data_IF_732589948150
#
_entry.id   IF_732589948150
#
_cell.length_a   1.000
_cell.length_b   1.000
_cell.length_c   1.000
_cell.angle_alpha   90.00
_cell.angle_beta   90.00
_cell.angle_gamma   90.00
#
_symmetry.space_group_name_H-M   'P 1'
#
loop_
_entity.id
_entity.type
_entity.pdbx_description
1 polymer ?
#
# COMPACT_ATOMS: atom_id res chain seq x y z
N UNK A 1 -4.56 -79.57 40.38
CA UNK A 1 -4.88 -79.85 42.13
C UNK A 1 -5.66 -78.78 42.30
N UNK A 2 -6.81 -79.39 43.22
CA UNK A 2 -7.79 -78.71 43.74
C UNK A 2 -8.70 -76.92 43.18
N UNK A 3 -10.04 -77.57 43.36
CA UNK A 3 -10.96 -78.49 44.23
C UNK A 3 -11.99 -77.70 44.16
N UNK A 4 -13.11 -78.81 43.84
CA UNK A 4 -14.83 -78.46 43.93
C UNK A 4 -15.41 -77.45 44.98
N UNK A 5 -16.69 -77.03 44.85
CA UNK A 5 -18.34 -77.79 44.28
C UNK A 5 -19.31 -76.17 44.22
N UNK A 6 -20.35 -76.54 43.60
CA UNK A 6 -21.46 -76.13 44.62
C UNK A 6 -22.66 -75.56 43.11
N UNK A 7 -23.66 -75.73 42.62
CA UNK A 7 -24.98 -76.28 43.26
C UNK A 7 -26.31 -75.10 42.63
N UNK A 8 -27.37 -75.48 42.07
CA UNK A 8 -28.64 -74.49 41.82
C UNK A 8 -29.40 -74.16 43.21
N UNK A 9 -30.18 -73.46 42.80
CA UNK A 9 -31.67 -73.59 42.10
C UNK A 9 -32.22 -72.12 41.74
N UNK A 10 -33.29 -72.07 40.88
CA UNK A 10 -34.42 -71.44 40.35
C UNK A 10 -35.27 -70.47 41.29
N UNK A 11 -35.46 -69.51 41.08
CA UNK A 11 -36.88 -68.21 41.05
C UNK A 11 -37.30 -67.97 39.85
N UNK A 12 -38.45 -68.18 39.99
CA UNK A 12 -39.47 -67.34 38.98
C UNK A 12 -39.86 -66.51 39.65
N UNK A 13 -40.13 -65.15 38.71
CA UNK A 13 -41.40 -64.40 38.43
C UNK A 13 -41.01 -63.09 37.18
N UNK A 14 -41.91 -63.64 36.16
CA UNK A 14 -43.26 -63.26 36.74
C UNK A 14 -43.64 -61.82 36.73
N UNK A 15 -43.56 -60.82 35.35
CA UNK A 15 -44.06 -59.49 35.30
C UNK A 15 -43.80 -58.96 33.88
N UNK A 16 -45.59 -58.91 33.61
CA UNK A 16 -45.68 -58.77 32.16
C UNK A 16 -45.51 -56.97 32.31
N UNK A 17 -44.52 -56.33 31.36
CA UNK A 17 -44.69 -54.79 30.77
C UNK A 17 -44.67 -54.46 30.23
N UNK A 18 -46.08 -53.92 29.49
CA UNK A 18 -45.85 -52.85 28.73
C UNK A 18 -45.54 -52.62 27.28
N UNK A 19 -45.45 -53.16 26.28
CA UNK A 19 -45.32 -52.45 25.06
C UNK A 19 -45.99 -51.32 25.18
N UNK A 20 -44.67 -50.38 25.23
CA UNK A 20 -44.87 -48.84 24.92
C UNK A 20 -44.57 -48.32 22.96
N UNK A 21 -45.61 -48.49 23.01
CA UNK A 21 -46.31 -47.89 20.91
C UNK A 21 -45.53 -46.57 21.31
N UNK A 22 -44.45 -45.88 21.20
CA UNK A 22 -43.15 -44.77 20.98
C UNK A 22 -44.15 -43.99 19.68
N UNK A 23 -44.95 -43.78 19.86
CA UNK A 23 -45.22 -42.36 18.98
C UNK A 23 -43.95 -41.72 18.72
N UNK A 24 -43.36 -41.49 17.59
CA UNK A 24 -42.42 -40.37 17.28
C UNK A 24 -42.83 -39.45 17.00
N UNK A 25 -42.43 -38.85 18.37
CA UNK A 25 -42.67 -37.26 18.22
C UNK A 25 -42.27 -37.13 16.31
N UNK A 26 -42.75 -36.31 15.54
CA UNK A 26 -42.10 -35.81 14.31
C UNK A 26 -41.01 -34.29 14.93
N UNK A 27 -40.23 -34.75 14.87
CA UNK A 27 -39.08 -33.81 15.43
C UNK A 27 -38.86 -33.13 13.86
N UNK A 28 -40.27 -31.76 14.09
CA UNK A 28 -40.29 -30.84 13.36
C UNK A 28 -39.65 -29.42 14.21
N UNK A 29 -38.23 -29.62 14.49
CA UNK A 29 -37.82 -28.40 14.92
C UNK A 29 -37.42 -27.06 13.62
N UNK A 30 -38.15 -26.83 12.80
CA UNK A 30 -38.39 -25.52 12.51
C UNK A 30 -37.58 -24.54 13.57
N UNK A 31 -36.68 -23.50 13.15
CA UNK A 31 -36.37 -22.79 14.26
C UNK A 31 -37.32 -21.89 14.82
N UNK A 32 -37.60 -21.40 15.89
CA UNK A 32 -38.55 -20.81 16.49
C UNK A 32 -39.06 -19.13 16.07
N UNK A 33 -37.99 -19.14 14.81
CA UNK A 33 -38.13 -17.21 14.25
C UNK A 33 -37.84 -17.36 12.74
N UNK A 34 -38.62 -17.69 11.90
CA UNK A 34 -38.25 -17.34 10.43
C UNK A 34 -37.89 -15.77 10.71
N UNK A 35 -36.74 -15.81 10.24
CA UNK A 35 -36.25 -14.06 10.13
C UNK A 35 -36.76 -13.63 8.10
N UNK A 36 -37.92 -13.69 8.81
CA UNK A 36 -38.95 -13.03 7.06
C UNK A 36 -38.56 -11.68 7.22
N UNK A 37 -38.51 -11.05 5.88
CA UNK A 37 -38.13 -9.84 5.50
C UNK A 37 -36.73 -9.62 4.77
N UNK A 38 -37.35 -8.86 2.99
CA UNK A 38 -35.85 -8.64 2.50
C UNK A 38 -35.25 -7.27 2.76
N UNK A 39 -34.27 -6.36 2.38
CA UNK A 39 -34.12 -5.19 2.15
C UNK A 39 -34.05 -4.94 0.62
N UNK A 40 -33.66 -3.44 0.64
CA UNK A 40 -33.56 -3.26 -0.96
C UNK A 40 -31.83 -2.77 -0.73
N UNK A 41 -31.71 -2.35 -1.77
CA UNK A 41 -30.39 -1.41 -2.06
C UNK A 41 -30.33 -0.60 -3.75
N UNK A 42 -30.49 0.58 -3.41
CA UNK A 42 -29.89 1.81 -4.33
C UNK A 42 -29.19 2.47 -4.71
N UNK A 43 -28.40 3.03 -5.47
CA UNK A 43 -27.54 3.84 -5.48
C UNK A 43 -27.04 4.28 -6.99
N UNK A 44 -26.25 5.20 -7.13
CA UNK A 44 -25.26 6.04 -8.03
C UNK A 44 -23.96 5.39 -8.32
N UNK A 45 -23.85 5.04 -9.75
CA UNK A 45 -22.62 4.46 -10.64
C UNK A 45 -22.25 5.95 -11.16
N UNK A 46 -21.19 6.64 -10.64
CA UNK A 46 -20.45 7.72 -11.42
C UNK A 46 -19.47 7.65 -11.26
N UNK A 47 -18.87 8.80 -12.35
CA UNK A 47 -16.93 8.71 -12.39
C UNK A 47 -16.42 9.71 -11.61
N UNK A 48 -15.51 9.75 -10.64
CA UNK A 48 -15.40 10.80 -9.47
C UNK A 48 -13.55 11.19 -10.02
N UNK A 49 -13.81 12.32 -10.68
CA UNK A 49 -13.22 12.73 -11.71
C UNK A 49 -11.92 13.29 -10.75
N UNK A 50 -12.19 13.85 -9.60
CA UNK A 50 -11.16 14.11 -8.57
C UNK A 50 -10.94 13.19 -6.89
N UNK A 51 -11.75 12.35 -7.61
CA UNK A 51 -11.10 10.93 -6.25
C UNK A 51 -11.94 11.24 -4.87
N UNK A 52 -12.74 12.35 -4.60
CA UNK A 52 -13.44 12.64 -3.21
C UNK A 52 -14.26 11.78 -2.64
N UNK A 53 -14.44 10.51 -3.49
CA UNK A 53 -15.48 9.91 -3.12
C UNK A 53 -17.06 10.37 -2.84
N UNK A 54 -17.19 11.40 -3.33
CA UNK A 54 -18.58 12.19 -3.59
C UNK A 54 -18.73 12.90 -4.61
N UNK A 55 -19.91 12.56 -5.22
CA UNK A 55 -20.38 12.46 -6.40
C UNK A 55 -20.97 14.42 -6.08
N UNK A 56 -20.58 15.31 -7.30
CA UNK A 56 -20.08 16.57 -7.29
C UNK A 56 -20.30 16.93 -8.89
N UNK A 57 -21.23 17.31 -9.30
CA UNK A 57 -21.27 17.73 -10.97
C UNK A 57 -20.89 18.85 -11.15
N UNK A 58 -20.76 19.67 -10.53
CA UNK A 58 -19.92 21.03 -10.31
C UNK A 58 -18.45 21.19 -10.77
N UNK A 59 -17.80 19.80 -10.12
CA UNK A 59 -16.35 19.77 -10.20
C UNK A 59 -15.74 18.25 -11.07
N UNK A 60 -16.98 18.23 -11.78
CA UNK A 60 -16.61 17.24 -13.10
C UNK A 60 -17.11 15.69 -13.06
N UNK A 61 -17.94 15.40 -11.76
CA UNK A 61 -18.02 13.94 -11.94
C UNK A 61 -19.65 13.85 -12.89
N UNK A 62 -19.32 12.94 -13.33
CA UNK A 62 -20.20 12.30 -14.36
C UNK A 62 -21.19 11.42 -14.15
N UNK A 63 -22.77 10.44 -14.40
CA UNK A 63 -23.35 9.68 -13.64
C UNK A 63 -22.85 8.82 -14.96
N UNK A 64 -22.76 7.38 -14.71
CA UNK A 64 -22.03 5.97 -15.40
C UNK A 64 -23.34 5.59 -15.83
N UNK A 65 -23.59 5.55 -16.80
CA UNK A 65 -25.08 4.63 -17.75
C UNK A 65 -24.99 3.20 -18.34
N UNK A 66 -25.78 2.45 -18.21
CA UNK A 66 -25.31 1.20 -18.96
C UNK A 66 -24.20 0.08 -17.66
N UNK A 67 -23.95 0.69 -16.83
CA UNK A 67 -22.70 -0.16 -16.04
C UNK A 67 -23.76 -1.54 -15.62
N UNK A 68 -22.96 -2.74 -15.65
CA UNK A 68 -23.75 -3.84 -15.32
C UNK A 68 -22.89 -4.47 -13.79
N UNK A 69 -23.98 -4.62 -13.05
CA UNK A 69 -23.34 -5.06 -11.62
C UNK A 69 -24.52 -6.11 -10.70
N UNK A 70 -24.31 -6.79 -9.68
CA UNK A 70 -25.20 -8.08 -9.58
C UNK A 70 -24.56 -7.43 -7.92
N UNK A 71 -25.13 -8.42 -6.13
CA UNK A 71 -25.18 -8.74 -5.47
C UNK A 71 -24.78 -10.11 -5.27
N UNK A 72 -23.42 -9.83 -4.56
CA UNK A 72 -23.28 -11.37 -4.63
C UNK A 72 -22.60 -11.45 -2.90
N UNK A 73 -23.48 -13.20 -2.43
CA UNK A 73 -22.82 -13.62 -1.26
C UNK A 73 -21.72 -13.04 -1.00
N UNK A 74 -21.36 -13.00 0.17
CA UNK A 74 -20.30 -12.37 0.86
C UNK A 74 -19.05 -13.32 0.75
N UNK A 75 -17.78 -12.92 -0.11
CA UNK A 75 -16.88 -13.43 -0.12
C UNK A 75 -16.63 -14.89 -1.08
N UNK A 76 -18.13 -15.11 -2.11
CA UNK A 76 -18.32 -16.15 -2.78
C UNK A 76 -18.76 -15.20 -4.31
N UNK A 77 -18.75 -15.87 -5.25
CA UNK A 77 -19.13 -15.60 -6.56
C UNK A 77 -20.66 -15.92 -7.08
N UNK A 78 -21.18 -16.32 -5.97
CA UNK A 78 -22.67 -16.21 -5.90
C UNK A 78 -23.44 -15.20 -5.80
N UNK A 79 -24.27 -14.87 -7.36
CA UNK A 79 -25.44 -13.83 -6.93
C UNK A 79 -26.46 -14.28 -6.54
N UNK A 80 -27.26 -12.95 -5.83
CA UNK A 80 -28.59 -13.13 -5.79
C UNK A 80 -29.56 -13.59 -6.72
N UNK A 81 -30.69 -14.61 -6.77
CA UNK A 81 -31.30 -14.60 -8.24
C UNK A 81 -32.30 -12.87 -7.72
N UNK A 82 -32.00 -12.73 -9.33
CA UNK A 82 -32.54 -11.24 -9.61
C UNK A 82 -31.81 -9.94 -9.51
N UNK A 83 -30.59 -10.14 -8.94
CA UNK A 83 -29.78 -8.75 -8.39
C UNK A 83 -29.15 -8.26 -9.68
N UNK A 84 -29.11 -9.15 -10.84
CA UNK A 84 -28.26 -8.62 -11.83
C UNK A 84 -29.26 -7.34 -12.68
N UNK A 85 -28.52 -5.66 -12.06
CA UNK A 85 -29.65 -4.75 -13.08
C UNK A 85 -28.34 -4.38 -13.88
N UNK A 86 -28.68 -3.24 -15.17
CA UNK A 86 -27.72 -2.22 -15.47
C UNK A 86 -28.05 -0.81 -15.03
N UNK A 87 -27.24 -0.30 -14.52
CA UNK A 87 -27.27 1.34 -14.76
C UNK A 87 -28.03 2.21 -15.23
N UNK A 88 -28.98 2.63 -15.14
CA UNK A 88 -30.15 3.81 -16.14
C UNK A 88 -29.15 5.13 -16.56
N UNK A 89 -29.55 6.20 -17.38
CA UNK A 89 -28.80 7.43 -17.97
C UNK A 89 -28.11 8.49 -16.96
N UNK A 90 -29.11 8.07 -15.82
CA UNK A 90 -28.88 8.79 -14.05
C UNK A 90 -27.75 8.36 -13.68
N UNK A 91 -27.43 7.33 -13.87
CA UNK A 91 -25.89 6.10 -13.56
C UNK A 91 -27.04 5.63 -12.03
N UNK A 92 -28.13 5.63 -12.17
CA UNK A 92 -28.71 4.96 -10.81
C UNK A 92 -29.41 3.34 -10.97
N UNK A 93 -28.99 2.77 -9.57
CA UNK A 93 -29.75 1.26 -9.60
C UNK A 93 -30.42 1.01 -8.65
N UNK A 94 -31.13 0.22 -8.41
CA UNK A 94 -32.17 -0.79 -7.50
C UNK A 94 -32.23 -1.81 -7.36
N UNK A 95 -32.06 -2.65 -6.12
CA UNK A 95 -32.17 -4.01 -6.27
C UNK A 95 -33.13 -4.22 -5.22
N UNK A 96 -34.00 -4.96 -5.81
CA UNK A 96 -34.73 -5.24 -4.12
C UNK A 96 -34.48 -6.68 -3.79
N UNK A 97 -35.23 -7.48 -2.78
CA UNK A 97 -35.74 -8.61 -2.65
C UNK A 97 -33.88 -9.33 -1.78
N UNK A 98 -33.42 -8.57 -1.23
CA UNK A 98 -32.04 -9.26 -1.01
C UNK A 98 -32.07 -9.44 0.53
N UNK A 99 -31.48 -10.78 0.80
CA UNK A 99 -31.61 -11.29 2.37
C UNK A 99 -30.62 -9.97 3.34
N UNK A 100 -31.49 -9.84 4.79
CA UNK A 100 -30.69 -8.85 5.12
C UNK A 100 -28.82 -9.33 5.63
N UNK A 101 -27.98 -8.96 6.13
CA UNK A 101 -26.52 -8.38 5.78
C UNK A 101 -26.00 -7.94 5.05
N UNK A 102 -24.46 -8.02 5.35
CA UNK A 102 -23.40 -7.67 4.60
C UNK A 102 -23.20 -8.64 3.29
N UNK A 103 -22.92 -8.14 2.27
CA UNK A 103 -23.12 -8.63 0.69
C UNK A 103 -22.09 -7.82 0.03
N UNK A 104 -21.36 -8.56 -0.93
CA UNK A 104 -20.49 -7.42 -2.30
C UNK A 104 -21.65 -7.51 -3.24
N UNK A 105 -21.80 -5.87 -3.72
CA UNK A 105 -21.73 -5.30 -4.76
C UNK A 105 -20.76 -5.54 -5.46
N UNK A 106 -21.00 -6.37 -6.42
CA UNK A 106 -19.84 -6.66 -7.79
C UNK A 106 -20.78 -5.45 -9.20
N UNK A 107 -19.14 -5.17 -9.64
CA UNK A 107 -19.59 -4.14 -10.93
C UNK A 107 -18.66 -4.97 -12.26
N UNK A 108 -19.08 -5.06 -13.32
CA UNK A 108 -18.73 -5.70 -14.36
C UNK A 108 -17.66 -4.71 -15.25
N UNK A 109 -16.71 -4.65 -14.94
CA UNK A 109 -15.62 -3.77 -15.43
C UNK A 109 -15.34 -3.43 -16.87
N UNK A 110 -15.69 -4.83 -17.62
CA UNK A 110 -16.11 -4.80 -18.99
C UNK A 110 -17.33 -3.89 -19.47
N UNK A 111 -17.98 -3.70 -18.41
CA UNK A 111 -19.07 -2.33 -18.84
C UNK A 111 -18.88 -1.15 -18.39
N UNK A 112 -17.39 -0.71 -17.94
CA UNK A 112 -17.25 0.82 -17.40
C UNK A 112 -16.52 1.17 -19.05
N UNK A 113 -17.11 2.84 -19.39
CA UNK A 113 -16.47 3.78 -19.97
C UNK A 113 -14.65 3.33 -20.23
N UNK A 114 -13.79 3.32 -21.22
CA UNK A 114 -12.91 3.58 -21.54
C UNK A 114 -12.00 4.67 -20.35
N UNK A 115 -10.72 4.86 -19.25
CA UNK A 115 -10.14 5.41 -18.39
C UNK A 115 -11.31 5.44 -17.15
N UNK A 116 -11.94 4.82 -17.17
CA UNK A 116 -12.48 4.84 -15.29
C UNK A 116 -12.21 3.11 -14.58
N UNK A 117 -11.66 3.47 -13.75
CA UNK A 117 -11.41 2.23 -12.79
C UNK A 117 -11.90 1.85 -11.41
N UNK A 118 -12.56 1.09 -11.25
CA UNK A 118 -12.84 0.31 -9.66
C UNK A 118 -11.89 0.46 -8.89
N UNK A 119 -11.14 1.17 -7.76
CA UNK A 119 -10.49 0.62 -7.09
C UNK A 119 -10.74 -0.14 -6.11
N UNK A 120 -11.58 -0.40 -5.85
CA UNK A 120 -12.54 -1.19 -4.76
C UNK A 120 -13.16 -1.84 -5.55
N UNK A 121 -13.50 -3.67 -6.27
CA UNK A 121 -14.39 -4.42 -6.51
C UNK A 121 -14.44 -5.83 -6.36
N UNK A 122 -14.86 -6.12 -5.19
CA UNK A 122 -16.58 -5.97 -5.20
C UNK A 122 -16.50 -4.55 -4.08
N UNK A 123 -17.63 -4.07 -3.53
CA UNK A 123 -17.80 -3.43 -2.83
C UNK A 123 -18.54 -3.51 -1.38
N UNK A 124 -18.11 -3.05 -0.06
CA UNK A 124 -18.96 -4.49 0.73
C UNK A 124 -20.22 -3.73 1.01
N UNK A 125 -21.19 -4.12 0.87
CA UNK A 125 -22.61 -3.16 1.59
C UNK A 125 -23.50 -4.23 2.48
N UNK A 126 -24.04 -3.31 3.29
CA UNK A 126 -24.85 -3.87 4.46
C UNK A 126 -26.41 -3.17 4.00
N UNK A 127 -27.25 -4.27 4.20
CA UNK A 127 -28.44 -4.92 3.57
C UNK A 127 -29.26 -4.82 4.77
N UNK A 128 -30.63 -3.83 5.00
CA UNK A 128 -31.01 -4.27 6.46
C UNK A 128 -32.77 -4.64 6.31
N UNK A 129 -33.21 -5.24 7.21
CA UNK A 129 -34.99 -5.58 6.91
C UNK A 129 -35.66 -4.17 6.20
N UNK A 130 -36.52 -4.51 5.54
CA UNK A 130 -37.61 -3.55 5.31
C UNK A 130 -36.94 -2.16 4.80
N UNK A 131 -36.00 -1.98 4.80
CA UNK A 131 -34.85 -0.72 4.67
C UNK A 131 -34.73 -0.47 3.35
N UNK A 132 -34.14 0.13 2.65
CA UNK A 132 -33.48 0.60 1.45
C UNK A 132 -32.18 1.37 1.87
N UNK A 133 -31.12 0.46 1.57
CA UNK A 133 -29.62 1.09 1.90
C UNK A 133 -29.30 1.92 0.20
N UNK A 134 -28.42 2.77 0.86
CA UNK A 134 -27.80 3.89 -0.65
C UNK A 134 -26.45 3.42 -0.80
N UNK A 135 -25.77 3.43 -1.66
CA UNK A 135 -24.43 3.24 -2.13
C UNK A 135 -24.40 4.10 -3.51
N UNK A 136 -22.87 4.83 -3.18
CA UNK A 136 -22.49 5.29 -3.99
C UNK A 136 -20.98 5.05 -4.16
N UNK A 137 -21.02 4.21 -5.87
CA UNK A 137 -19.90 3.78 -6.49
C UNK A 137 -18.70 4.82 -7.68
N UNK A 138 -18.02 5.12 -6.79
CA UNK A 138 -17.30 6.36 -7.63
C UNK A 138 -15.90 5.21 -8.63
N UNK A 139 -16.18 6.11 -9.74
CA UNK A 139 -15.20 5.26 -10.82
C UNK A 139 -13.90 6.28 -10.82
N UNK A 140 -12.76 5.97 -10.94
CA UNK A 140 -11.87 6.83 -10.81
C UNK A 140 -11.06 7.15 -11.99
N UNK A 141 -10.14 7.90 -12.49
CA UNK A 141 -9.28 7.95 -13.63
C UNK A 141 -7.87 6.80 -13.14
N UNK A 142 -7.70 7.18 -11.73
CA UNK A 142 -6.10 6.12 -11.67
C UNK A 142 -6.53 4.98 -10.40
N UNK A 143 -6.19 4.49 -9.88
CA UNK A 143 -6.23 3.93 -8.36
C UNK A 143 -4.79 3.94 -7.53
N UNK A 144 -4.73 4.28 -6.11
CA UNK A 144 -4.09 4.64 -5.31
C UNK A 144 -3.29 3.35 -5.56
N UNK A 145 -2.03 2.99 -5.63
CA UNK A 145 -1.30 1.93 -5.48
C UNK A 145 -0.59 2.19 -4.82
N UNK A 146 0.50 0.95 -4.58
CA UNK A 146 1.90 0.89 -3.69
C UNK A 146 2.95 1.35 -3.95
N UNK A 147 3.96 2.06 -3.85
CA UNK A 147 5.09 2.64 -4.60
C UNK A 147 5.89 1.64 -5.22
N UNK A 148 6.05 0.07 -4.68
CA UNK A 148 6.64 -0.92 -5.67
C UNK A 148 5.85 -1.28 -6.94
N UNK A 149 4.74 -1.82 -6.62
CA UNK A 149 3.58 -1.69 -8.08
C UNK A 149 3.90 -0.37 -9.06
N UNK A 150 4.16 0.93 -8.17
CA UNK A 150 4.19 2.36 -9.71
C UNK A 150 5.66 2.13 -9.94
N UNK A 151 6.50 1.80 -9.54
CA UNK A 151 7.69 0.88 -9.88
C UNK A 151 8.31 -0.27 -11.26
N UNK A 152 7.08 -1.70 -11.11
CA UNK A 152 6.80 -2.43 -11.80
C UNK A 152 6.37 -1.98 -13.02
N UNK A 153 5.67 -0.82 -13.18
CA UNK A 153 5.02 -0.48 -14.75
C UNK A 153 6.04 0.09 -15.04
N UNK A 154 5.58 0.03 -16.76
CA UNK A 154 6.15 0.53 -17.72
C UNK A 154 6.44 2.04 -17.23
N UNK A 155 7.36 2.41 -17.92
CA UNK A 155 7.79 3.82 -18.02
C UNK A 155 6.51 4.50 -18.76
N UNK A 156 6.21 5.73 -18.62
CA UNK A 156 5.38 6.26 -18.59
C UNK A 156 3.44 6.57 -18.46
N UNK A 157 3.55 5.32 -17.34
CA UNK A 157 2.44 5.04 -17.17
C UNK A 157 1.54 6.46 -15.89
N UNK A 158 1.00 6.57 -15.86
CA UNK A 158 0.03 7.37 -14.91
C UNK A 158 -0.45 7.02 -14.15
N UNK A 159 0.01 7.49 -12.65
CA UNK A 159 -0.08 6.77 -11.22
C UNK A 159 -0.22 7.64 -9.83
N UNK A 160 -1.24 7.21 -8.81
CA UNK A 160 -1.48 7.81 -8.47
C UNK A 160 -0.32 6.75 -6.63
N UNK A 161 -0.04 7.42 -5.78
CA UNK A 161 0.60 6.96 -5.14
C UNK A 161 0.72 7.72 -3.59
N UNK A 162 1.04 7.35 -2.90
CA UNK A 162 1.13 7.91 -0.98
C UNK A 162 2.28 7.30 -0.71
N UNK A 163 2.83 8.55 0.20
CA UNK A 163 4.21 8.15 0.99
C UNK A 163 4.62 9.46 1.75
N UNK A 164 5.33 8.49 2.52
CA UNK A 164 6.00 9.79 3.54
C UNK A 164 7.16 10.12 2.82
N UNK A 165 7.50 11.56 3.32
CA UNK A 165 8.68 11.86 3.01
C UNK A 165 9.61 12.05 3.56
N UNK A 166 10.91 11.41 2.64
CA UNK A 166 12.12 11.32 3.55
C UNK A 166 12.83 12.11 3.61
N UNK A 167 13.38 12.48 2.46
CA UNK A 167 14.08 14.08 2.47
C UNK A 167 13.09 14.94 1.56
N UNK A 168 13.52 16.38 2.29
CA UNK A 168 12.62 17.82 1.90
C UNK A 168 12.84 18.10 0.62
N UNK A 169 12.66 18.80 -0.20
CA UNK A 169 12.77 18.80 -1.48
C UNK A 169 14.26 20.01 -1.49
N UNK A 170 14.55 20.60 -0.37
CA UNK A 170 15.65 21.90 -0.55
C UNK A 170 16.76 21.18 0.50
N UNK A 171 16.51 20.26 1.13
CA UNK A 171 17.99 19.63 1.49
C UNK A 171 18.71 18.57 0.48
N UNK A 172 18.38 18.15 -0.19
CA UNK A 172 19.07 17.36 -1.28
C UNK A 172 19.51 18.76 -2.10
N UNK A 173 18.87 19.12 -3.13
CA UNK A 173 19.61 20.36 -3.55
C UNK A 173 18.56 21.52 -3.38
N UNK A 174 18.94 22.89 -3.62
CA UNK A 174 19.05 24.32 -3.48
C UNK A 174 17.56 24.81 -4.82
N UNK A 175 17.99 23.91 -5.81
CA UNK A 175 16.46 24.14 -6.64
C UNK A 175 15.22 23.36 -6.14
N UNK A 176 15.27 22.49 -5.42
CA UNK A 176 14.32 21.54 -4.88
C UNK A 176 13.82 20.89 -5.76
N UNK A 177 14.11 20.61 -7.00
CA UNK A 177 13.92 20.01 -7.96
C UNK A 177 13.31 18.47 -7.87
N UNK A 178 14.02 17.95 -7.03
CA UNK A 178 13.11 16.55 -6.56
C UNK A 178 13.38 16.04 -4.93
N UNK A 179 12.42 15.37 -4.85
CA UNK A 179 12.44 15.13 -3.55
C UNK A 179 12.00 12.85 -3.04
N UNK A 180 12.36 12.55 -2.29
CA UNK A 180 11.91 10.77 -2.07
C UNK A 180 10.85 10.89 -1.14
N UNK A 181 9.98 10.12 -1.55
CA UNK A 181 8.49 9.12 -0.57
C UNK A 181 8.59 8.33 -0.44
N UNK A 182 8.22 7.25 0.48
CA UNK A 182 8.17 6.30 0.70
C UNK A 182 6.98 5.53 1.33
N UNK A 183 6.57 4.50 1.16
CA UNK A 183 5.96 3.84 1.76
C UNK A 183 5.79 2.31 2.59
N UNK A 184 5.07 1.38 2.79
CA UNK A 184 5.60 -0.10 3.62
C UNK A 184 6.31 -0.97 2.20
N UNK A 185 6.53 -0.68 0.84
CA UNK A 185 6.44 -1.31 0.19
C UNK A 185 7.94 -0.74 -0.72
N UNK A 186 8.47 0.13 -0.56
CA UNK A 186 9.64 0.73 -1.65
C UNK A 186 9.35 2.35 -1.24
N UNK A 187 10.25 2.96 -1.80
CA UNK A 187 10.79 4.47 -1.86
C UNK A 187 10.63 4.65 -3.39
N UNK A 188 11.03 5.91 -3.89
CA UNK A 188 10.82 6.67 -4.73
C UNK A 188 11.32 7.97 -4.99
N UNK A 189 11.87 8.45 -6.06
CA UNK A 189 12.11 9.76 -6.27
C UNK A 189 11.14 10.58 -6.73
N UNK A 190 10.22 11.77 -6.53
CA UNK A 190 9.65 12.89 -7.09
C UNK A 190 10.23 13.41 -7.69
N UNK A 191 10.29 13.55 -8.86
CA UNK A 191 11.36 14.56 -9.85
C UNK A 191 10.34 15.68 -10.68
N UNK A 192 10.21 17.24 -10.22
CA UNK A 192 9.97 18.12 -10.50
C UNK A 192 9.40 18.80 -9.75
N UNK A 193 8.31 19.90 -10.60
CA UNK A 193 8.08 21.00 -9.35
C UNK A 193 7.09 20.58 -8.73
N UNK A 194 6.67 20.68 -7.55
CA UNK A 194 5.54 20.44 -6.72
C UNK A 194 4.80 21.25 -6.63
N UNK A 195 4.63 22.53 -6.58
CA UNK A 195 3.84 23.97 -6.68
C UNK A 195 4.48 24.22 -5.44
N UNK A 196 3.31 25.04 -5.02
CA UNK A 196 3.54 25.78 -3.41
C UNK A 196 3.41 25.20 -2.40
N UNK A 197 2.63 23.86 -2.99
CA UNK A 197 2.60 22.63 -1.44
C UNK A 197 3.86 21.67 -1.26
N UNK A 198 4.62 21.77 -2.47
CA UNK A 198 6.10 20.68 -2.79
C UNK A 198 6.89 21.91 -1.34
N UNK A 199 6.56 23.37 -1.11
CA UNK A 199 7.77 24.33 -0.79
C UNK A 199 7.89 24.32 0.72
N UNK A 200 6.54 23.39 1.35
CA UNK A 200 5.99 23.48 2.35
C UNK A 200 6.70 21.95 2.81
N UNK A 201 6.61 20.93 1.91
CA UNK A 201 6.98 19.76 2.71
C UNK A 201 8.30 19.42 3.22
N UNK A 202 7.85 18.90 4.67
CA UNK A 202 9.23 18.50 5.71
C UNK A 202 9.02 17.39 5.72
N UNK A 203 9.45 15.95 6.48
CA UNK A 203 10.27 14.81 6.29
C UNK A 203 9.32 14.28 7.82
N UNK A 204 8.99 13.36 7.21
CA UNK A 204 7.52 12.72 8.14
C UNK A 204 6.19 13.68 7.63
N UNK A 205 5.83 14.33 6.74
CA UNK A 205 4.51 14.39 6.05
C UNK A 205 4.22 13.32 4.81
N UNK A 206 2.83 13.05 5.17
CA UNK A 206 2.15 11.94 4.45
C UNK A 206 1.77 12.62 3.26
N UNK A 207 2.14 12.02 1.86
CA UNK A 207 1.30 13.09 0.75
C UNK A 207 0.76 11.85 -0.04
N UNK A 208 -0.56 12.70 -0.93
CA UNK A 208 -0.85 11.65 -1.64
C UNK A 208 -0.54 12.79 -3.07
N UNK A 209 0.15 11.98 -4.18
CA UNK A 209 0.37 12.65 -5.73
C UNK A 209 -0.15 11.40 -6.20
N UNK A 210 -0.58 12.12 -8.15
CA UNK A 210 0.09 12.01 -9.07
C UNK A 210 1.19 12.31 -9.84
N UNK A 211 1.48 11.56 -10.84
CA UNK A 211 2.38 11.60 -11.59
C UNK A 211 2.41 10.42 -12.64
N UNK A 212 4.13 10.69 -13.63
CA UNK A 212 4.23 9.68 -14.73
C UNK A 212 5.49 8.75 -14.29
N UNK A 213 5.23 7.37 -14.18
CA UNK A 213 6.73 6.44 -14.19
C UNK A 213 7.70 7.04 -14.78
N UNK A 214 8.81 7.19 -14.33
CA UNK A 214 9.98 7.70 -14.97
C UNK A 214 10.91 7.22 -14.88
N UNK A 215 12.20 7.21 -15.37
CA UNK A 215 13.70 6.78 -15.41
C UNK A 215 14.50 7.38 -15.37
N UNK A 216 15.49 7.85 -14.94
CA UNK A 216 16.69 8.60 -15.16
C UNK A 216 17.77 8.39 -14.47
N UNK A 217 18.78 8.02 -15.37
CA UNK A 217 20.37 7.15 -15.02
C UNK A 217 19.92 5.81 -14.43
N UNK A 218 19.21 4.84 -14.76
CA UNK A 218 18.48 4.20 -14.32
C UNK A 218 17.96 4.17 -12.95
N UNK A 219 17.77 5.27 -12.13
CA UNK A 219 16.61 5.64 -10.84
C UNK A 219 15.22 5.84 -11.49
N UNK A 220 14.19 5.06 -11.04
CA UNK A 220 12.83 4.48 -11.11
C UNK A 220 12.50 5.87 -10.13
N UNK A 221 11.43 7.20 -10.97
CA UNK A 221 11.22 8.17 -10.79
C UNK A 221 9.77 8.47 -11.00
N UNK A 222 8.98 9.48 -10.15
CA UNK A 222 7.55 9.93 -10.88
C UNK A 222 8.49 11.28 -10.76
N UNK A 223 7.89 11.35 -12.30
CA UNK A 223 7.53 12.91 -13.07
C UNK A 223 6.50 13.28 -13.42
N UNK A 224 6.30 14.88 -13.66
CA UNK A 224 5.21 15.96 -13.69
C UNK A 224 4.45 15.45 -12.07
N UNK A 225 5.15 15.71 -11.61
CA UNK A 225 4.25 15.41 -10.17
C UNK A 225 3.06 16.45 -9.68
N UNK A 226 1.79 15.97 -9.49
CA UNK A 226 0.49 16.91 -8.69
C UNK A 226 0.43 16.47 -7.58
N UNK A 227 0.48 16.72 -6.42
CA UNK A 227 0.32 16.79 -4.94
C UNK A 227 -1.42 17.16 -4.59
N UNK A 228 -1.99 16.22 -4.32
CA UNK A 228 -3.28 15.88 -3.99
C UNK A 228 -3.66 16.41 -2.67
N UNK A 229 -3.07 15.89 -1.59
CA UNK A 229 -3.61 15.68 -0.40
C UNK A 229 -1.67 16.12 0.29
N UNK A 230 -1.82 16.73 1.41
CA UNK A 230 -0.61 16.66 2.40
C UNK A 230 -1.04 16.26 3.53
N UNK A 231 -0.91 15.73 4.55
CA UNK A 231 -0.83 15.50 6.13
C UNK A 231 0.25 15.70 6.65
N UNK A 232 0.52 16.61 7.42
CA UNK A 232 2.04 17.42 7.67
C UNK A 232 1.49 16.70 9.05
N UNK A 233 3.13 16.53 9.28
CA UNK A 233 3.61 15.73 10.64
C UNK A 233 3.28 14.16 10.75
N UNK A 234 2.96 13.54 9.89
CA UNK A 234 2.16 12.23 10.30
C UNK A 234 3.41 11.28 11.14
N UNK A 235 4.55 11.57 10.80
CA UNK A 235 5.45 11.09 11.46
C UNK A 235 7.25 10.59 10.83
N UNK A 236 8.12 10.78 10.99
CA UNK A 236 9.29 10.61 10.72
C UNK A 236 9.83 9.08 10.75
N UNK A 237 9.86 8.22 9.62
CA UNK A 237 10.08 7.18 9.45
C UNK A 237 11.70 6.40 9.92
N UNK A 238 11.78 5.39 10.75
CA UNK A 238 12.83 5.29 11.17
C UNK A 238 13.67 4.48 10.13
N UNK A 239 15.14 4.65 9.48
CA UNK A 239 15.91 4.26 8.70
C UNK A 239 15.93 2.75 8.73
N UNK A 240 15.67 2.10 7.59
CA UNK A 240 15.65 0.57 7.89
C UNK A 240 17.46 0.25 8.08
N UNK A 241 18.11 -1.10 8.97
CA UNK A 241 19.39 -1.49 8.85
C UNK A 241 19.56 -2.03 7.39
N UNK A 242 20.62 -1.99 6.85
CA UNK A 242 21.09 -2.49 5.85
C UNK A 242 22.56 -2.52 5.59
N UNK A 243 23.15 -3.32 4.79
CA UNK A 243 24.63 -3.48 4.16
C UNK A 243 25.47 -2.76 2.88
N UNK A 244 26.33 -2.31 2.91
CA UNK A 244 26.64 -1.92 1.72
C UNK A 244 26.67 -2.90 0.31
N UNK A 245 27.17 -4.28 0.98
CA UNK A 245 26.91 -4.89 -0.56
C UNK A 245 25.35 -5.26 -0.46
N UNK A 246 24.39 -4.84 0.57
CA UNK A 246 22.86 -5.36 -0.16
C UNK A 246 22.23 -3.92 -1.30
N UNK A 247 22.82 -3.14 -0.78
CA UNK A 247 22.91 -1.66 -1.53
C UNK A 247 24.01 -1.60 -3.15
N UNK A 248 24.97 -2.41 -2.83
CA UNK A 248 25.71 -2.46 -4.26
C UNK A 248 24.84 -3.40 -5.35
N UNK A 249 24.39 -4.93 -4.30
CA UNK A 249 23.19 -5.91 -5.20
C UNK A 249 21.86 -5.15 -5.77
N UNK A 250 21.20 -4.18 -4.95
CA UNK A 250 19.98 -3.45 -5.74
C UNK A 250 20.43 -2.48 -6.64
N UNK A 251 21.67 -1.52 -7.08
CA UNK A 251 22.49 -1.70 -7.84
C UNK A 251 21.59 -1.47 -9.18
N UNK A 252 22.02 -2.93 -9.79
CA UNK A 252 21.48 -2.75 -11.25
C UNK A 252 19.91 -3.16 -11.92
N UNK A 253 19.26 -3.24 -10.72
CA UNK A 253 17.72 -3.05 -10.75
C UNK A 253 17.34 -1.74 -10.36
N UNK A 254 16.52 -1.52 -10.58
CA UNK A 254 16.02 0.06 -11.02
C UNK A 254 14.85 0.06 -10.05
N UNK A 255 13.91 -0.90 -10.24
CA UNK A 255 12.58 -1.41 -9.52
C UNK A 255 12.85 -2.21 -8.06
N UNK A 256 14.29 -2.75 -8.02
CA UNK A 256 14.45 -2.87 -6.42
C UNK A 256 13.77 -2.51 -5.27
N UNK A 257 13.18 -3.36 -4.37
CA UNK A 257 12.55 -2.32 -3.26
C UNK A 257 13.06 -1.30 -2.21
N UNK A 258 14.54 -1.78 -2.31
CA UNK A 258 15.66 -1.18 -1.63
C UNK A 258 15.90 0.55 -2.26
N UNK A 259 15.57 0.91 -3.68
CA UNK A 259 15.98 1.54 -4.16
C UNK A 259 14.39 2.60 -3.96
N UNK A 260 14.90 4.01 -4.00
CA UNK A 260 14.40 5.02 -3.06
C UNK A 260 14.04 4.90 -1.85
N UNK A 261 14.50 3.41 -1.15
CA UNK A 261 14.59 4.16 0.15
C UNK A 261 15.76 4.69 1.27
N UNK A 262 14.57 4.98 2.79
CA UNK A 262 15.45 5.31 3.59
C UNK A 262 16.30 4.50 4.68
N UNK A 263 17.49 3.86 4.56
CA UNK A 263 18.38 3.33 5.08
C UNK A 263 19.18 3.93 6.13
N UNK A 264 19.93 3.02 7.05
CA UNK A 264 20.84 3.14 7.53
C UNK A 264 22.21 1.85 7.78
N UNK A 265 23.13 2.02 7.28
CA UNK A 265 24.79 1.47 7.03
C UNK A 265 25.48 1.69 8.41
N UNK A 266 25.57 0.78 8.60
CA UNK A 266 26.52 1.20 10.44
C UNK A 266 27.56 0.34 10.38
N UNK A 267 28.49 1.70 11.03
CA UNK A 267 30.41 1.46 11.36
C UNK A 267 30.97 1.39 9.30
N UNK A 268 29.99 1.71 8.93
CA UNK A 268 30.91 2.17 7.50
C UNK A 268 32.08 2.37 7.42
N UNK A 269 33.76 2.67 6.91
CA UNK A 269 34.65 3.04 6.35
C UNK A 269 34.88 3.82 5.74
N UNK A 270 35.00 5.52 5.38
CA UNK A 270 35.10 6.27 4.60
C UNK A 270 36.48 5.99 4.04
N UNK A 271 36.43 5.11 2.79
CA UNK A 271 37.85 4.32 2.40
C UNK A 271 37.92 5.34 1.16
N UNK A 272 37.11 6.05 0.73
CA UNK A 272 37.61 7.34 -0.97
C UNK A 272 36.79 8.03 -0.11
N UNK A 273 37.46 9.48 -0.40
CA UNK A 273 36.85 10.96 -0.08
C UNK A 273 36.24 11.41 -1.78
N UNK A 274 35.65 12.74 -1.49
CA UNK A 274 34.25 12.38 -2.49
C UNK A 274 34.63 13.29 -3.73
N UNK A 275 35.73 12.38 -4.33
CA UNK A 275 36.42 12.89 -5.95
C UNK A 275 36.12 12.10 -7.16
N UNK A 276 34.60 11.65 -6.99
CA UNK A 276 34.27 11.68 -8.05
C UNK A 276 32.63 11.95 -8.44
N UNK A 277 31.74 11.88 -9.24
CA UNK A 277 30.02 12.45 -9.66
C UNK A 277 30.41 13.90 -9.50
N UNK A 278 31.26 14.65 -9.74
CA UNK A 278 31.61 16.02 -10.12
C UNK A 278 31.85 16.40 -8.78
N UNK A 279 33.03 15.60 -8.04
CA UNK A 279 33.66 15.52 -6.22
C UNK A 279 32.47 16.05 -5.59
N UNK A 280 31.58 14.73 -5.31
CA UNK A 280 30.68 14.60 -4.68
C UNK A 280 30.37 13.02 -4.63
N UNK A 281 31.12 12.39 -4.92
CA UNK A 281 30.77 10.76 -4.18
C UNK A 281 32.04 10.36 -3.54
N UNK A 282 32.14 9.78 -2.40
CA UNK A 282 32.69 8.98 -1.89
C UNK A 282 33.02 7.57 -1.59
N UNK A 283 33.91 6.80 -1.21
CA UNK A 283 33.65 5.38 -0.75
C UNK A 283 33.08 4.96 0.25
N UNK A 284 32.51 3.85 0.50
CA UNK A 284 31.94 3.68 2.11
C UNK A 284 32.12 1.89 2.18
N UNK A 285 32.64 1.63 3.12
CA UNK A 285 32.39 -0.29 3.53
C UNK A 285 32.14 -0.78 4.74
N UNK A 286 31.01 -1.22 4.93
CA UNK A 286 30.95 -2.00 6.33
C UNK A 286 31.63 -3.30 6.58
N UNK A 287 32.49 -3.11 5.58
CA UNK A 287 32.88 -5.36 5.28
C UNK A 287 32.55 -5.84 4.78
N UNK A 288 31.58 -5.34 4.11
CA UNK A 288 30.40 -6.44 2.97
C UNK A 288 30.80 -6.02 2.04
N UNK A 289 31.95 -4.69 1.83
CA UNK A 289 31.93 -4.61 -0.05
C UNK A 289 31.87 -2.81 -0.13
N UNK A 290 32.64 -2.44 -0.54
CA UNK A 290 32.31 -0.90 -1.07
C UNK A 290 30.83 -0.30 -1.44
N UNK A 291 30.09 0.56 -1.31
CA UNK A 291 29.30 1.64 -1.60
C UNK A 291 29.42 2.69 -1.90
N UNK A 292 28.86 3.36 -3.00
CA UNK A 292 29.62 4.78 -3.17
C UNK A 292 28.42 5.72 -2.36
N UNK A 293 28.91 6.64 -1.33
CA UNK A 293 27.90 7.56 -0.55
C UNK A 293 27.82 8.91 -1.65
N UNK A 294 26.76 9.55 -2.04
CA UNK A 294 26.81 11.15 -2.37
C UNK A 294 26.13 12.25 -1.71
N UNK A 295 27.14 13.01 -1.60
CA UNK A 295 27.06 14.51 -0.62
C UNK A 295 26.23 15.34 -2.12
N UNK A 296 25.06 15.86 -1.50
CA UNK A 296 24.54 16.66 -2.79
C UNK A 296 24.71 17.91 -2.18
N UNK A 297 24.52 19.04 -3.25
CA UNK A 297 25.08 20.46 -2.63
C UNK A 297 24.21 21.12 -1.98
N UNK A 298 22.83 20.61 -1.72
CA UNK A 298 21.96 21.57 -0.62
C UNK A 298 23.01 21.07 1.17
N UNK A 299 23.15 19.72 0.84
CA UNK A 299 23.99 19.51 2.10
C UNK A 299 25.10 20.43 2.48
N UNK A 300 26.27 19.92 1.72
CA UNK A 300 27.73 20.85 1.91
C UNK A 300 28.28 21.66 0.61
N UNK A 301 27.59 21.58 -0.15
CA UNK A 301 28.26 22.54 -1.57
C UNK A 301 29.28 21.22 -2.47
N UNK A 302 29.88 21.38 -2.86
CA UNK A 302 31.10 20.30 -3.53
C UNK A 302 32.64 20.21 -3.65
N UNK A 303 33.26 19.29 -3.53
CA UNK A 303 34.78 19.17 -3.30
C UNK A 303 34.86 18.54 -2.28
N UNK A 304 36.13 17.64 -2.59
CA UNK A 304 36.53 17.00 -1.02
C UNK A 304 36.21 17.21 0.07
N UNK A 305 37.52 18.11 0.29
CA UNK A 305 37.63 19.15 1.24
C UNK A 305 37.11 19.85 2.01
N UNK A 306 36.06 20.31 1.15
CA UNK A 306 34.53 20.86 1.62
C UNK A 306 33.65 20.73 2.32
N UNK A 307 33.09 19.22 1.64
CA UNK A 307 32.00 18.36 2.07
C UNK A 307 32.68 17.65 3.42
N UNK A 308 33.99 16.93 3.08
CA UNK A 308 34.59 16.60 4.50
C UNK A 308 34.69 17.99 5.58
N UNK A 309 34.93 18.88 5.37
CA UNK A 309 35.16 20.33 6.45
C UNK A 309 34.01 20.65 7.20
N UNK A 310 33.04 20.67 6.04
CA UNK A 310 31.55 20.63 6.60
C UNK A 310 30.97 20.06 7.25
N UNK A 311 31.10 18.49 6.97
CA UNK A 311 30.67 17.40 7.79
C UNK A 311 31.19 16.78 8.36
N UNK A 312 32.28 17.11 9.18
CA UNK A 312 33.28 16.89 9.65
C UNK A 312 34.00 15.33 9.61
N UNK A 313 34.37 14.98 8.25
CA UNK A 313 34.63 13.64 7.83
C UNK A 313 35.74 12.97 7.77
N UNK A 314 36.42 12.28 8.06
CA UNK A 314 37.66 11.73 8.37
C UNK A 314 37.99 10.73 6.96
N UNK A 315 38.66 10.43 5.74
CA UNK A 315 39.07 8.78 5.65
C UNK A 315 39.51 8.10 6.44
N UNK A 316 39.08 7.19 6.67
CA UNK A 316 40.14 5.93 7.48
C UNK A 316 38.83 5.80 8.77
N UNK A 317 37.94 6.73 9.31
CA UNK A 317 37.28 6.80 10.48
C UNK A 317 36.10 6.06 9.88
N UNK A 318 35.26 5.55 10.91
CA UNK A 318 33.74 4.92 10.43
C UNK A 318 32.28 5.43 10.97
N UNK A 319 31.48 5.42 10.19
CA UNK A 319 30.30 6.39 10.28
C UNK A 319 29.08 5.26 10.39
N UNK A 320 28.53 5.57 11.32
CA UNK A 320 26.72 5.14 11.40
C UNK A 320 26.03 6.04 9.84
N UNK A 321 25.56 5.98 9.19
CA UNK A 321 25.10 6.47 7.71
C UNK A 321 24.20 5.82 6.98
N UNK A 322 23.16 6.96 7.54
CA UNK A 322 21.53 7.10 7.47
C UNK A 322 21.54 8.00 5.62
N UNK A 323 20.55 7.37 5.22
CA UNK A 323 20.27 8.41 3.64
C UNK A 323 19.45 7.52 3.13
N UNK A 324 19.20 8.02 1.71
CA UNK A 324 17.81 7.77 0.69
C UNK A 324 18.94 7.13 0.00
N UNK A 325 18.23 5.40 -0.45
CA UNK A 325 18.84 4.70 -1.68
C UNK A 325 18.95 5.59 -3.11
N UNK A 326 19.43 5.92 -4.09
CA UNK A 326 19.55 6.26 -5.18
C UNK A 326 20.09 5.48 -6.15
N UNK A 327 20.14 5.93 -7.54
CA UNK A 327 20.58 5.26 -8.86
C UNK A 327 21.50 5.86 -9.72
N UNK A 328 22.59 5.57 -9.76
CA UNK A 328 23.30 6.33 -11.49
C UNK A 328 23.93 5.37 -12.37
N UNK A 329 23.27 5.02 -13.45
CA UNK A 329 23.57 3.70 -14.41
C UNK A 329 23.84 2.55 -13.90
N UNK A 330 22.58 1.91 -12.70
CA UNK A 330 23.01 0.13 -12.28
C UNK A 330 24.16 0.68 -11.52
N UNK A 331 24.92 1.52 -10.41
CA UNK A 331 25.38 1.54 -9.23
C UNK A 331 24.40 1.96 -8.48
N UNK A 332 24.35 2.00 -6.81
CA UNK A 332 23.29 2.48 -6.09
C UNK A 332 24.41 3.41 -5.24
N UNK A 333 23.67 4.47 -4.73
CA UNK A 333 24.34 5.80 -4.24
C UNK A 333 23.63 6.16 -2.99
N UNK A 334 24.18 5.89 -1.80
CA UNK A 334 23.68 5.99 -0.42
C UNK A 334 23.26 8.33 -0.34
N UNK A 335 22.65 8.67 -0.36
CA UNK A 335 22.06 10.54 -0.35
C UNK A 335 22.07 10.19 1.22
N UNK A 336 22.97 10.85 2.32
CA UNK A 336 22.71 11.57 3.12
C UNK A 336 22.02 12.91 2.94
N UNK A 337 20.97 13.22 3.79
CA UNK A 337 20.46 14.28 3.83
C UNK A 337 19.98 15.35 4.70
N UNK A 338 21.07 15.18 6.11
CA UNK A 338 22.01 16.04 6.54
C UNK A 338 23.34 16.14 7.63
N UNK A 339 23.63 16.51 8.22
CA UNK A 339 24.88 16.34 8.89
C UNK A 339 25.00 15.26 9.90
N UNK A 340 23.70 15.45 10.63
CA UNK A 340 22.99 14.39 11.34
C UNK A 340 22.97 12.79 11.31
N UNK A 341 23.32 12.76 9.44
CA UNK A 341 23.14 11.62 8.74
C UNK A 341 24.52 10.63 9.34
N UNK A 342 25.32 11.31 9.24
CA UNK A 342 26.83 10.85 10.03
C UNK A 342 27.01 10.85 11.13
N UNK A 343 26.92 9.58 12.19
CA UNK A 343 27.42 9.67 13.20
C UNK A 343 28.39 8.41 13.39
N UNK A 344 29.58 9.28 13.95
CA UNK A 344 30.85 8.72 13.84
C UNK A 344 30.98 7.65 14.70
N UNK A 345 31.80 6.24 14.94
CA UNK A 345 31.63 5.07 15.61
C UNK A 345 33.05 4.66 15.05
N UNK A 346 33.07 3.89 16.40
CA UNK A 346 34.70 2.94 16.17
C UNK A 346 34.66 1.65 15.19
N UNK A 347 35.69 2.03 14.57
CA UNK A 347 35.52 0.68 13.33
C UNK A 347 35.32 -0.44 13.85
N UNK A 348 34.47 -1.38 13.53
CA UNK A 348 34.29 -2.73 13.45
C UNK A 348 35.44 -3.27 12.55
N UNK A 349 36.59 -3.59 13.30
CA UNK A 349 37.70 -4.89 12.78
C UNK A 349 37.16 -5.70 12.42
#
# INVERSE_FOLDING_TARGET
>A
MHSIPRLRPALVAGLAALALTLTGCADETSAPFDFSGEGELDGLVYFDSQRTGIFDPSDGDDPLSNVALEIRERGTTRAFQGSQVLTDSEGRFEVTGLPPGTHHLWVDSATLPEGVLLCQNPLSVSVYRFETAGVLVGGEPVCLISVQEAKELSTGEFVNIRGVVTSAPSELRSNADYTYIQDGSAGVRVFGSLGSAGAELQRGDRVTLTGTTGSFNNDAQITSPTIEEVEPDFGELAPEPTTTQALAEAGPDMRAPLQGRLVVVRGAELTRGFTTGGNRNGLVDDGSGPVEVRVETGLSGSGDETIRQTLGLEIGACYDITGVVGNFNGTAQLFPRAADDFVEVDCTG
#
